data_IF_809280251502
#
_entry.id   IF_809280251502
#
_cell.length_a   1.000
_cell.length_b   1.000
_cell.length_c   1.000
_cell.angle_alpha   90.00
_cell.angle_beta   90.00
_cell.angle_gamma   90.00
#
_symmetry.space_group_name_H-M   'P 1'
#
loop_
_entity.id
_entity.type
_entity.pdbx_description
1 polymer ?
#
# COMPACT_ATOMS: atom_id res chain seq x y z
N UNK A 1 -21.23 6.31 -5.91
CA UNK A 1 -20.42 5.79 -5.37
C UNK A 1 -19.13 6.68 -5.65
N UNK A 2 -18.83 7.62 -4.10
CA UNK A 2 -17.70 8.63 -4.06
C UNK A 2 -16.27 7.70 -4.09
N UNK A 3 -15.76 8.24 -5.62
CA UNK A 3 -14.18 7.78 -6.09
C UNK A 3 -13.33 8.40 -4.69
N UNK A 4 -12.90 8.11 -3.93
CA UNK A 4 -12.13 8.98 -3.02
C UNK A 4 -10.62 9.51 -4.11
N UNK A 5 -10.97 10.87 -4.32
CA UNK A 5 -10.19 11.82 -5.04
C UNK A 5 -8.95 11.68 -4.44
N UNK A 6 -7.80 10.72 -5.14
CA UNK A 6 -6.00 10.85 -4.67
C UNK A 6 -5.94 11.93 -4.40
N UNK A 7 -4.70 11.65 -3.75
CA UNK A 7 -4.11 12.91 -3.75
C UNK A 7 -3.37 13.42 -4.49
N UNK A 8 -2.67 14.55 -5.21
CA UNK A 8 -2.21 14.72 -6.26
C UNK A 8 -0.61 13.65 -6.12
N UNK A 9 -0.23 13.58 -4.82
CA UNK A 9 1.00 13.37 -5.11
C UNK A 9 1.03 11.41 -4.97
N UNK A 10 -0.19 10.80 -4.62
CA UNK A 10 -0.94 9.55 -4.90
C UNK A 10 -1.22 9.12 -6.39
N UNK A 11 -1.49 10.32 -7.24
CA UNK A 11 -2.28 10.13 -8.50
C UNK A 11 -0.70 10.36 -9.21
N UNK A 12 0.74 10.73 -8.95
CA UNK A 12 1.83 11.24 -9.82
C UNK A 12 2.14 9.49 -9.44
N UNK A 13 2.11 9.19 -7.87
CA UNK A 13 2.60 7.68 -8.17
C UNK A 13 1.99 6.63 -8.98
N UNK A 14 0.62 6.40 -9.65
CA UNK A 14 0.25 5.55 -10.14
C UNK A 14 0.15 6.72 -11.62
N UNK A 15 0.80 7.40 -12.09
CA UNK A 15 1.28 7.99 -13.34
C UNK A 15 2.81 7.78 -13.63
N UNK A 16 3.78 7.31 -12.94
CA UNK A 16 4.99 6.85 -12.55
C UNK A 16 5.68 8.60 -12.84
N UNK A 17 4.85 9.25 -12.45
CA UNK A 17 5.87 10.82 -12.23
C UNK A 17 6.13 11.41 -11.19
N UNK A 18 6.45 10.85 -9.63
CA UNK A 18 6.18 11.36 -8.65
C UNK A 18 8.04 11.23 -8.27
N UNK A 19 8.49 12.02 -8.57
CA UNK A 19 9.86 12.47 -8.28
C UNK A 19 10.79 12.09 -7.27
N UNK A 20 9.87 12.09 -5.77
CA UNK A 20 10.11 11.21 -4.64
C UNK A 20 9.04 10.31 -4.09
N UNK A 21 8.96 8.92 -4.38
CA UNK A 21 8.23 8.18 -4.14
C UNK A 21 8.36 7.76 -2.84
N UNK A 22 9.28 8.30 -2.16
CA UNK A 22 9.29 7.76 -0.76
C UNK A 22 8.71 8.17 0.15
N UNK A 23 8.37 9.92 -0.55
CA UNK A 23 7.74 10.89 0.40
C UNK A 23 6.14 10.32 0.73
N UNK A 24 5.92 9.37 -0.28
CA UNK A 24 4.04 8.69 0.10
C UNK A 24 4.08 6.98 0.10
N UNK A 25 4.95 6.55 -0.29
CA UNK A 25 5.36 5.20 -0.16
C UNK A 25 6.51 4.76 0.78
N UNK A 26 5.96 3.66 1.25
CA UNK A 26 6.75 2.87 2.44
C UNK A 26 5.66 3.20 4.07
N UNK A 27 6.13 3.13 5.31
CA UNK A 27 5.96 3.18 6.72
C UNK A 27 5.70 4.02 6.81
N UNK A 28 4.54 5.39 7.07
CA UNK A 28 4.98 6.60 7.60
C UNK A 28 4.27 6.49 9.12
N UNK A 29 4.36 7.19 10.19
CA UNK A 29 4.20 7.10 11.37
C UNK A 29 3.36 8.83 11.60
N UNK A 30 2.19 8.72 11.75
CA UNK A 30 1.55 10.59 11.48
C UNK A 30 0.25 10.38 12.70
N UNK A 31 0.51 11.19 13.56
CA UNK A 31 -0.43 11.43 14.95
C UNK A 31 -0.25 10.21 15.90
N UNK A 32 0.30 9.77 15.58
CA UNK A 32 0.65 8.03 16.47
C UNK A 32 -0.19 7.08 15.65
N UNK A 33 -0.55 6.85 14.61
CA UNK A 33 -0.70 5.91 13.39
C UNK A 33 0.06 5.50 12.56
N UNK A 34 0.00 4.57 12.49
CA UNK A 34 1.20 3.82 11.55
C UNK A 34 0.01 3.57 9.92
N UNK A 35 0.78 4.64 9.10
CA UNK A 35 0.28 4.18 7.79
C UNK A 35 0.91 3.28 6.71
N UNK A 36 0.94 2.23 6.06
CA UNK A 36 1.74 2.18 5.30
C UNK A 36 1.25 2.01 3.94
N UNK A 37 1.82 2.26 2.65
CA UNK A 37 1.09 2.77 1.19
C UNK A 37 2.30 2.13 0.67
N UNK A 38 1.93 1.11 -0.37
CA UNK A 38 2.56 0.25 -1.35
C UNK A 38 1.61 0.39 -2.62
N UNK A 39 3.06 0.38 -4.02
CA UNK A 39 1.99 0.39 -4.84
C UNK A 39 2.66 -1.00 -5.88
N UNK A 40 2.04 -1.85 -5.89
CA UNK A 40 2.70 -3.10 -6.52
C UNK A 40 1.76 -3.43 -7.86
N UNK A 41 2.11 -3.70 -8.81
CA UNK A 41 1.49 -3.66 -9.89
C UNK A 41 0.97 -5.40 -10.54
N UNK A 42 -0.21 -4.96 -11.09
CA UNK A 42 -1.00 -6.38 -10.87
C UNK A 42 -1.43 -7.42 -9.97
N UNK A 43 -1.15 -6.63 -8.86
CA UNK A 43 -1.64 -7.66 -7.38
C UNK A 43 -3.05 -7.28 -7.37
N UNK A 44 -3.80 -8.35 -7.15
CA UNK A 44 -4.99 -8.31 -6.53
C UNK A 44 -5.03 -8.11 -5.01
N UNK A 45 -4.47 -8.75 -4.04
CA UNK A 45 -4.52 -8.05 -2.70
C UNK A 45 -3.10 -8.25 -2.06
N UNK A 46 -3.06 -7.71 -1.04
CA UNK A 46 -1.36 -7.20 -0.18
C UNK A 46 -2.35 -7.15 1.19
N UNK A 47 -0.86 -8.01 1.81
CA UNK A 47 -1.35 -8.34 3.12
C UNK A 47 0.23 -7.84 4.21
N UNK A 48 0.34 -7.26 4.96
CA UNK A 48 1.34 -7.42 5.86
C UNK A 48 1.33 -8.52 6.90
N UNK A 49 2.60 -9.07 6.51
CA UNK A 49 2.80 -10.87 7.33
C UNK A 49 2.59 -10.56 8.22
N UNK A 50 3.15 -9.93 9.02
CA UNK A 50 3.62 -9.63 10.26
C UNK A 50 2.04 -9.29 10.84
N UNK A 51 1.63 -9.64 11.29
CA UNK A 51 -0.09 -9.51 12.14
C UNK A 51 -1.14 -10.15 10.70
N UNK A 52 -0.99 -10.15 9.58
CA UNK A 52 -2.12 -11.07 8.97
C UNK A 52 -2.67 -9.96 8.49
N UNK A 53 -2.62 -8.70 8.75
CA UNK A 53 -2.82 -7.01 8.31
C UNK A 53 -3.06 -6.70 6.89
N UNK A 54 -4.81 -6.85 6.43
CA UNK A 54 -5.04 -6.67 4.96
C UNK A 54 -5.18 -5.65 4.75
N UNK A 55 -4.48 -5.15 3.21
CA UNK A 55 -4.55 -3.60 3.10
C UNK A 55 -5.72 -3.74 1.86
N UNK A 56 -5.91 -2.48 2.17
CA UNK A 56 -7.21 -1.71 1.16
C UNK A 56 -6.55 -1.36 0.01
N UNK A 57 -7.16 -1.83 -1.36
CA UNK A 57 -6.24 -1.19 -2.71
C UNK A 57 -7.54 0.06 -2.78
N UNK A 58 -6.56 1.04 -2.86
CA UNK A 58 -7.26 2.25 -3.70
C UNK A 58 -8.20 2.03 -4.68
N UNK A 59 -9.44 2.23 -5.10
CA UNK A 59 -10.01 1.97 -6.11
C UNK A 59 -9.18 2.68 -7.69
N UNK A 60 -9.65 1.65 -8.56
CA UNK A 60 -9.02 1.73 -9.94
C UNK A 60 -7.34 1.83 -9.88
N UNK A 61 -6.92 1.60 -8.95
CA UNK A 61 -5.33 1.79 -8.93
C UNK A 61 -4.70 0.42 -8.59
N UNK A 62 -3.30 -0.03 -8.49
CA UNK A 62 -2.84 -0.88 -7.74
C UNK A 62 -1.91 -0.25 -6.92
N UNK A 63 -2.26 0.60 -6.08
CA UNK A 63 -2.43 1.02 -5.11
C UNK A 63 -2.76 0.78 -3.96
N UNK A 64 -1.94 -0.04 -2.63
CA UNK A 64 -2.57 -0.26 -1.65
C UNK A 64 -2.19 0.66 -0.14
N UNK A 65 -3.30 0.53 0.75
CA UNK A 65 -2.82 1.50 1.79
C UNK A 65 -3.36 0.34 3.21
N UNK A 66 -2.70 0.48 4.43
CA UNK A 66 -3.07 0.08 5.40
C UNK A 66 -2.68 1.14 6.68
N UNK A 67 -3.61 1.59 7.53
CA UNK A 67 -3.56 2.10 8.82
C UNK A 67 -4.05 1.43 9.86
N UNK A 68 -3.67 1.34 10.91
CA UNK A 68 -3.54 1.36 13.04
C UNK A 68 -2.87 1.42 13.26
N UNK A 69 -2.55 1.01 14.64
CA UNK A 69 -1.73 1.24 16.23
C UNK A 69 -1.20 -0.04 16.06
N UNK A 70 -1.02 -1.22 14.99
CA UNK A 70 -0.28 -1.86 14.91
C UNK A 70 1.26 -1.48 14.99
N UNK A 71 2.02 -2.79 15.93
CA UNK A 71 3.60 -2.28 15.56
C UNK A 71 4.04 -3.02 14.75
N UNK A 72 4.30 -2.53 13.62
CA UNK A 72 5.25 -3.12 13.08
C UNK A 72 6.50 -2.82 12.83
N UNK A 73 7.28 -3.81 12.82
CA UNK A 73 8.33 -4.32 12.45
C UNK A 73 9.36 -2.87 11.34
N UNK A 74 10.48 -2.48 11.91
CA UNK A 74 11.36 -1.83 10.70
C UNK A 74 11.39 -2.51 8.96
N UNK A 75 11.69 -3.68 9.34
CA UNK A 75 11.60 -4.92 8.52
C UNK A 75 10.23 -5.96 8.55
N UNK A 76 9.53 -5.41 7.87
CA UNK A 76 7.74 -5.81 7.60
C UNK A 76 7.90 -6.64 6.25
N UNK A 77 7.46 -8.15 5.64
CA UNK A 77 7.11 -8.96 4.49
C UNK A 77 5.71 -8.19 4.32
N UNK A 78 5.34 -8.38 2.86
CA UNK A 78 4.20 -8.67 2.19
C UNK A 78 3.70 -9.79 1.62
N UNK A 79 2.53 -10.45 1.56
CA UNK A 79 2.13 -11.37 1.18
C UNK A 79 1.23 -10.53 -0.13
N UNK A 80 1.59 -10.89 -1.23
CA UNK A 80 0.02 -10.40 -2.71
C UNK A 80 0.10 -11.12 -3.01
N UNK A 81 -1.12 -11.32 -3.74
CA UNK A 81 -1.67 -12.50 -4.98
C UNK A 81 -1.62 -11.65 -6.34
N UNK A 82 -1.28 -12.27 -7.28
CA UNK A 82 -1.62 -11.60 -8.52
C UNK A 82 -2.72 -11.80 -9.25
N UNK A 83 -3.53 -11.89 -10.25
CA UNK A 83 -4.08 -11.90 -11.15
C UNK A 83 -4.63 -13.41 -11.74
N UNK A 84 -3.12 -14.04 -11.45
CA UNK A 84 -3.05 -15.88 -11.93
C UNK A 84 -3.37 -16.34 -10.37
N UNK A 85 -3.77 -15.75 -9.36
CA UNK A 85 -3.75 -16.62 -8.20
C UNK A 85 -2.56 -16.91 -7.69
N UNK A 86 -1.32 -16.13 -7.78
CA UNK A 86 -0.01 -16.95 -7.52
C UNK A 86 0.43 -15.62 -6.33
N UNK A 87 0.55 -16.71 -5.24
CA UNK A 87 0.76 -15.75 -4.60
C UNK A 87 2.92 -15.58 -4.09
N UNK A 88 2.74 -14.63 -3.59
CA UNK A 88 4.41 -13.47 -3.58
C UNK A 88 4.47 -13.32 -1.93
N UNK A 89 5.92 -13.17 -1.85
CA UNK A 89 6.36 -12.65 -0.42
C UNK A 89 7.73 -11.80 -0.79
N UNK A 90 7.81 -10.74 -0.45
CA UNK A 90 8.74 -9.91 -0.27
C UNK A 90 8.95 -8.84 0.94
#
# INVERSE_FOLDING_TARGET
>A
MTTPKLNADLQKIVDARHHDPFSVLGKHSVNGKTTIRVYIPYAETVTIAEGNLPMQRVEGTDLFEWQGDAEIPVHYRLIWKDKDYREHIT
#
